data_IF_221214157598
#
_entry.id   IF_221214157598
#
_cell.length_a   1.000
_cell.length_b   1.000
_cell.length_c   1.000
_cell.angle_alpha   90.00
_cell.angle_beta   90.00
_cell.angle_gamma   90.00
#
_symmetry.space_group_name_H-M   'P 1'
#
loop_
_entity.id
_entity.type
_entity.pdbx_description
1 polymer ?
#
# COMPACT_ATOMS: atom_id res chain seq x y z
N UNK A 1 14.72 -7.64 28.36
CA UNK A 1 15.99 -7.20 27.26
C UNK A 1 16.70 -8.45 27.23
N UNK A 2 16.45 -8.77 26.15
CA UNK A 2 17.07 -9.97 25.37
C UNK A 2 18.56 -9.58 25.03
N UNK A 3 19.97 -10.37 25.40
CA UNK A 3 21.38 -9.63 25.00
C UNK A 3 21.39 -10.52 24.06
N UNK A 4 20.81 -11.48 22.97
CA UNK A 4 21.38 -12.14 22.01
C UNK A 4 20.94 -12.37 20.89
N UNK A 5 20.84 -10.86 19.92
CA UNK A 5 21.15 -10.99 18.82
C UNK A 5 22.59 -9.74 18.59
N UNK A 6 23.75 -10.44 18.28
CA UNK A 6 24.50 -10.25 17.11
C UNK A 6 24.80 -10.23 16.16
N UNK A 7 24.69 -10.19 15.31
CA UNK A 7 24.86 -10.80 13.46
C UNK A 7 25.99 -10.19 13.10
N UNK A 8 27.14 -11.15 12.48
CA UNK A 8 28.23 -11.05 12.47
C UNK A 8 27.58 -10.27 11.09
N UNK A 9 28.50 -8.81 11.06
CA UNK A 9 28.62 -7.93 9.89
C UNK A 9 29.74 -8.56 9.18
N UNK A 10 29.01 -8.86 7.86
CA UNK A 10 29.57 -9.86 6.83
C UNK A 10 30.98 -8.59 6.22
N UNK A 11 31.97 -9.23 6.64
CA UNK A 11 33.24 -8.69 6.47
C UNK A 11 33.79 -8.44 5.20
N UNK A 12 32.97 -8.27 4.10
CA UNK A 12 33.10 -8.13 2.24
C UNK A 12 32.73 -6.48 2.29
N UNK A 13 33.82 -6.07 2.72
CA UNK A 13 34.40 -4.22 2.32
C UNK A 13 33.75 -3.49 1.23
N UNK A 14 32.73 -2.89 1.43
CA UNK A 14 32.15 -1.28 1.39
C UNK A 14 30.40 -1.67 1.05
N UNK A 15 29.87 -0.53 1.77
CA UNK A 15 28.36 -0.60 1.63
C UNK A 15 28.41 0.09 -0.10
N UNK A 16 27.79 -0.70 -0.94
CA UNK A 16 27.68 -0.21 -2.06
C UNK A 16 26.99 1.22 -2.56
N UNK A 17 26.53 1.47 -1.17
CA UNK A 17 25.55 2.79 -1.19
C UNK A 17 26.49 3.96 -0.55
N UNK A 18 26.42 5.22 -1.57
CA UNK A 18 27.13 6.40 -0.97
C UNK A 18 26.80 6.99 0.37
N UNK A 19 28.08 7.16 1.28
CA UNK A 19 27.84 7.39 2.85
C UNK A 19 26.63 8.78 2.48
N UNK A 20 25.31 9.06 2.86
CA UNK A 20 24.72 10.10 2.72
C UNK A 20 25.49 11.60 3.37
N UNK A 21 25.29 11.91 2.46
CA UNK A 21 25.85 12.97 2.60
C UNK A 21 24.79 14.61 3.41
N UNK A 22 25.23 15.94 3.81
CA UNK A 22 24.31 17.02 4.22
C UNK A 22 23.57 17.26 3.08
N UNK A 23 24.07 17.19 1.47
CA UNK A 23 23.53 17.84 0.46
C UNK A 23 22.03 16.77 0.47
N UNK A 24 21.98 16.04 0.31
CA UNK A 24 21.43 14.74 0.08
C UNK A 24 20.20 15.11 1.37
N UNK A 25 20.14 15.44 2.78
CA UNK A 25 19.25 15.82 3.36
C UNK A 25 18.80 16.88 3.19
N UNK A 26 19.47 18.06 2.80
CA UNK A 26 19.22 19.24 2.53
C UNK A 26 17.86 19.43 0.86
N UNK A 27 18.35 18.49 -0.15
CA UNK A 27 17.58 17.59 -0.94
C UNK A 27 16.61 17.04 -0.38
N UNK A 28 16.60 16.32 0.57
CA UNK A 28 14.86 15.43 1.30
C UNK A 28 13.92 16.22 1.57
N UNK A 29 12.99 16.03 0.47
CA UNK A 29 11.83 16.47 0.85
C UNK A 29 10.44 15.87 1.80
N UNK A 30 10.64 16.50 2.74
CA UNK A 30 9.63 15.95 3.82
C UNK A 30 8.41 15.76 2.90
N UNK A 31 8.03 14.41 2.80
CA UNK A 31 6.46 14.10 2.79
C UNK A 31 5.69 14.93 3.79
N UNK A 32 5.16 15.91 3.55
CA UNK A 32 3.93 16.24 4.19
C UNK A 32 2.57 15.63 4.00
N UNK A 33 1.78 15.84 4.46
CA UNK A 33 0.68 15.15 4.32
C UNK A 33 0.56 13.94 3.92
N UNK A 34 0.81 12.55 4.37
CA UNK A 34 0.48 11.36 4.31
C UNK A 34 -1.20 11.42 4.11
N UNK A 35 -1.81 11.50 3.08
CA UNK A 35 -3.21 11.20 3.23
C UNK A 35 -3.34 9.71 3.92
N UNK A 36 -4.25 10.06 4.97
CA UNK A 36 -4.59 8.51 5.68
C UNK A 36 -5.43 7.79 4.77
N UNK A 37 -4.11 6.54 4.40
CA UNK A 37 -4.89 5.91 3.81
C UNK A 37 -5.76 5.15 4.34
N UNK A 38 -6.90 5.36 4.39
CA UNK A 38 -8.46 4.16 4.96
C UNK A 38 -7.76 2.93 4.76
N UNK A 39 -7.75 2.52 6.30
CA UNK A 39 -6.98 0.77 6.29
C UNK A 39 -8.13 -0.04 5.78
N UNK A 40 -7.44 -0.73 4.52
CA UNK A 40 -8.50 -1.56 4.08
C UNK A 40 -8.80 -2.92 4.84
N UNK A 41 -9.68 -3.17 5.53
CA UNK A 41 -10.36 -4.48 6.24
C UNK A 41 -10.70 -5.74 5.31
N UNK A 42 -10.38 -6.93 5.37
CA UNK A 42 -10.16 -8.17 4.81
C UNK A 42 -11.47 -8.48 5.57
N UNK A 43 -12.53 -8.49 4.68
CA UNK A 43 -14.19 -9.55 5.14
C UNK A 43 -14.07 -10.42 3.70
N UNK A 44 -14.70 -11.48 4.62
CA UNK A 44 -15.58 -12.28 3.28
C UNK A 44 -16.91 -11.90 3.42
N UNK A 45 -17.34 -11.89 2.18
CA UNK A 45 -18.72 -11.17 1.60
C UNK A 45 -19.56 -12.17 0.68
N UNK A 46 -20.66 -12.70 0.33
CA UNK A 46 -20.45 -13.45 -0.70
C UNK A 46 -21.54 -12.09 -1.66
N UNK A 47 -20.98 -12.52 -2.43
CA UNK A 47 -21.64 -11.61 -3.91
C UNK A 47 -22.30 -12.25 -4.80
N UNK A 48 -23.11 -11.84 -5.26
CA UNK A 48 -24.03 -13.11 -6.49
C UNK A 48 -22.84 -13.34 -7.37
N UNK A 49 -23.00 -14.66 -8.58
CA UNK A 49 -22.18 -14.62 -9.60
C UNK A 49 -22.21 -13.76 -10.36
N UNK A 50 -23.44 -13.68 -11.03
CA UNK A 50 -23.00 -12.01 -12.38
C UNK A 50 -23.06 -11.13 -11.75
N UNK A 51 -22.76 -10.28 -10.64
CA UNK A 51 -21.96 -8.96 -10.45
C UNK A 51 -21.02 -9.09 -10.36
N UNK A 52 -20.34 -10.30 -9.75
CA UNK A 52 -18.92 -10.36 -9.91
C UNK A 52 -18.31 -10.79 -11.31
N UNK A 53 -18.95 -11.65 -12.29
CA UNK A 53 -18.79 -11.81 -13.42
C UNK A 53 -18.49 -10.35 -14.38
N UNK A 54 -19.84 -9.07 -14.19
CA UNK A 54 -19.68 -7.95 -14.84
C UNK A 54 -18.30 -7.27 -14.32
N UNK A 55 -18.47 -7.36 -12.83
CA UNK A 55 -17.04 -6.43 -12.28
C UNK A 55 -15.80 -7.23 -12.97
N UNK A 56 -15.41 -8.64 -13.13
CA UNK A 56 -14.48 -8.95 -13.94
C UNK A 56 -14.11 -8.33 -15.48
N UNK A 57 -15.48 -8.20 -16.19
CA UNK A 57 -15.56 -8.23 -17.70
C UNK A 57 -15.27 -6.38 -17.54
N UNK A 58 -15.41 -5.76 -16.64
CA UNK A 58 -15.59 -4.63 -16.71
C UNK A 58 -13.94 -3.78 -16.18
N UNK A 59 -13.23 -5.07 -15.45
CA UNK A 59 -12.29 -4.38 -14.58
C UNK A 59 -10.46 -4.03 -15.57
N UNK A 60 -10.89 -4.45 -16.73
CA UNK A 60 -9.58 -4.75 -17.74
C UNK A 60 -8.30 -5.30 -16.85
N UNK A 61 -6.98 -3.97 -16.96
CA UNK A 61 -6.12 -4.21 -16.23
C UNK A 61 -5.82 -3.54 -14.67
N UNK A 62 -7.31 -3.27 -14.50
CA UNK A 62 -7.48 -2.71 -12.74
C UNK A 62 -7.89 -4.17 -12.03
N UNK A 63 -7.58 -4.06 -11.05
CA UNK A 63 -8.37 -5.13 -9.85
C UNK A 63 -9.74 -4.94 -9.86
N UNK A 64 -10.68 -6.05 -10.27
CA UNK A 64 -11.72 -6.16 -9.91
C UNK A 64 -12.78 -5.54 -8.48
N UNK A 65 -11.96 -6.02 -7.45
CA UNK A 65 -12.16 -5.42 -5.92
C UNK A 65 -12.26 -4.12 -6.10
N UNK A 66 -11.21 -3.01 -6.57
CA UNK A 66 -11.22 -1.72 -6.51
C UNK A 66 -12.45 -0.98 -6.75
N UNK A 67 -12.77 -1.72 -8.45
CA UNK A 67 -13.97 -0.79 -8.79
C UNK A 67 -15.62 -1.37 -7.72
N UNK A 68 -15.02 -2.88 -7.33
CA UNK A 68 -16.41 -3.47 -6.02
C UNK A 68 -16.53 -2.12 -4.74
N UNK A 69 -15.37 -2.16 -4.82
CA UNK A 69 -14.83 -0.82 -3.30
C UNK A 69 -15.66 0.58 -3.97
N UNK A 70 -15.15 1.01 -4.78
CA UNK A 70 -15.18 2.48 -5.78
C UNK A 70 -17.06 2.55 -5.82
N UNK A 71 -17.80 1.58 -6.38
CA UNK A 71 -19.00 1.54 -6.81
C UNK A 71 -19.81 1.66 -5.30
N UNK A 72 -19.20 0.93 -3.98
CA UNK A 72 -19.96 0.97 -2.86
C UNK A 72 -19.72 2.55 -2.14
N UNK A 73 -18.45 2.86 -2.51
CA UNK A 73 -18.62 4.57 -1.92
C UNK A 73 -19.33 5.44 -2.82
N UNK A 74 -19.33 5.01 -4.00
CA UNK A 74 -20.69 6.12 -4.75
C UNK A 74 -21.86 6.08 -4.10
N UNK A 75 -22.36 4.78 -3.41
CA UNK A 75 -23.63 4.98 -2.73
C UNK A 75 -24.12 4.97 -1.82
N UNK A 76 -23.12 4.96 -0.90
CA UNK A 76 -22.58 5.53 0.29
C UNK A 76 -23.26 7.17 0.21
N UNK A 77 -22.11 7.67 -0.72
CA UNK A 77 -21.95 9.12 -0.88
C UNK A 77 -23.50 9.86 -1.36
N UNK A 78 -24.00 8.83 -2.43
CA UNK A 78 -25.10 9.22 -2.80
C UNK A 78 -26.70 9.14 -1.76
N UNK A 79 -26.38 8.44 -0.86
CA UNK A 79 -27.06 7.82 0.32
C UNK A 79 -26.46 8.25 1.75
N UNK A 80 -26.71 9.19 2.38
CA UNK A 80 -26.48 9.26 3.52
C UNK A 80 -27.35 8.90 5.02
#
# INVERSE_FOLDING_TARGET
>A
MNKNSTSPISDDTIDEYPEINQNDLNRAIRRRSFVEVSKKQNITIALDSDIINWFKEKSGEKEYQSLINAALRDVIMRNP
#
